data_IF_929660371773
#
_entry.id   IF_929660371773
#
_cell.length_a   1.000
_cell.length_b   1.000
_cell.length_c   1.000
_cell.angle_alpha   90.00
_cell.angle_beta   90.00
_cell.angle_gamma   90.00
#
_symmetry.space_group_name_H-M   'P 1'
#
loop_
_entity.id
_entity.type
_entity.pdbx_description
1 polymer ?
#
# COMPACT_ATOMS: atom_id res chain seq x y z
N UNK A 1 6.87 20.80 19.17
CA UNK A 1 6.09 19.77 19.55
C UNK A 1 6.43 18.27 19.47
N UNK A 2 6.63 17.75 20.30
CA UNK A 2 6.48 16.25 20.54
C UNK A 2 5.45 15.84 19.48
N UNK A 3 5.81 15.27 18.11
CA UNK A 3 5.03 14.14 17.84
C UNK A 3 5.20 12.84 18.47
N UNK A 4 4.04 12.91 19.36
CA UNK A 4 3.88 11.39 19.98
C UNK A 4 3.58 10.32 19.34
N UNK A 5 4.24 8.54 19.41
CA UNK A 5 3.92 7.80 18.61
C UNK A 5 2.67 7.80 17.93
N UNK A 6 2.44 8.08 16.42
CA UNK A 6 1.41 7.99 15.78
C UNK A 6 0.65 6.92 15.45
N UNK A 7 0.78 5.48 15.73
CA UNK A 7 0.34 4.10 15.34
C UNK A 7 1.30 3.51 15.94
N UNK A 8 0.60 2.16 15.99
CA UNK A 8 1.08 1.20 16.17
C UNK A 8 0.63 -0.20 15.64
N UNK A 9 0.96 -0.97 14.56
CA UNK A 9 -0.14 -1.97 14.07
C UNK A 9 0.73 -3.66 14.00
N UNK A 10 0.47 -4.54 14.00
CA UNK A 10 0.95 -6.06 14.29
C UNK A 10 0.56 -6.55 13.46
N UNK A 11 1.38 -6.84 11.98
CA UNK A 11 1.11 -7.99 11.30
C UNK A 11 1.95 -8.89 11.22
N UNK A 12 1.69 -10.24 10.78
CA UNK A 12 2.35 -11.11 10.12
C UNK A 12 2.91 -10.91 9.15
N UNK A 13 5.01 -11.05 9.43
CA UNK A 13 5.17 -11.02 8.46
C UNK A 13 5.29 -12.39 7.13
N UNK A 14 5.08 -12.51 6.06
CA UNK A 14 4.93 -13.74 4.80
C UNK A 14 6.44 -13.62 5.17
N UNK A 15 7.63 -14.91 5.98
CA UNK A 15 8.89 -15.16 4.67
C UNK A 15 8.85 -15.22 3.45
N UNK A 16 10.37 -15.02 2.62
CA UNK A 16 10.47 -15.45 1.18
C UNK A 16 9.91 -14.19 0.11
N UNK A 17 10.72 -13.83 -0.79
CA UNK A 17 10.40 -13.07 -1.76
C UNK A 17 9.42 -13.47 -2.92
N UNK A 18 8.31 -12.31 -3.09
CA UNK A 18 8.03 -12.84 -4.60
C UNK A 18 8.80 -13.12 -5.76
N UNK A 19 8.47 -13.70 -6.57
CA UNK A 19 8.73 -14.28 -7.93
C UNK A 19 9.03 -12.93 -8.82
N UNK A 20 10.27 -12.59 -9.57
CA UNK A 20 10.39 -11.74 -10.58
C UNK A 20 9.07 -11.42 -11.27
N UNK A 21 8.73 -12.28 -12.06
CA UNK A 21 7.51 -13.00 -13.07
C UNK A 21 6.72 -11.83 -11.94
N UNK A 22 6.39 -12.24 -10.76
CA UNK A 22 5.02 -12.25 -10.28
C UNK A 22 5.01 -10.54 -9.64
N UNK A 23 5.88 -10.21 -9.65
CA UNK A 23 6.61 -8.73 -8.88
C UNK A 23 5.97 -7.66 -10.23
N UNK A 24 6.46 -8.42 -11.35
CA UNK A 24 6.04 -7.24 -12.47
C UNK A 24 4.85 -7.23 -12.85
N UNK A 25 3.83 -7.85 -12.32
CA UNK A 25 2.50 -8.10 -12.65
C UNK A 25 1.55 -7.33 -11.69
N UNK A 26 1.93 -7.79 -10.54
CA UNK A 26 1.52 -6.99 -9.06
C UNK A 26 1.83 -5.23 -9.08
N UNK A 27 2.99 -4.94 -9.77
CA UNK A 27 3.56 -3.53 -10.11
C UNK A 27 2.68 -3.12 -11.74
N UNK A 28 1.84 -3.67 -12.42
CA UNK A 28 1.78 -2.97 -13.32
C UNK A 28 -0.37 -2.50 -12.71
N UNK A 29 -0.55 -4.00 -11.59
CA UNK A 29 -2.16 -3.77 -11.36
C UNK A 29 -1.71 -2.70 -10.32
N UNK A 30 -1.05 -2.52 -9.54
CA UNK A 30 -0.91 -1.58 -8.13
C UNK A 30 -1.12 -0.15 -8.99
N UNK A 31 -0.53 0.26 -9.49
CA UNK A 31 -0.33 1.04 -10.94
C UNK A 31 -1.44 1.58 -11.35
N UNK A 32 -2.45 0.79 -11.78
CA UNK A 32 -4.02 1.03 -12.39
C UNK A 32 -4.92 1.34 -11.41
N UNK A 33 -4.56 0.94 -10.13
CA UNK A 33 -5.43 0.66 -9.15
C UNK A 33 -5.14 2.48 -8.00
N UNK A 34 -3.47 2.83 -7.79
CA UNK A 34 -3.10 3.87 -7.85
C UNK A 34 -4.12 5.06 -8.63
N UNK A 35 -3.83 4.77 -10.03
CA UNK A 35 -4.18 5.88 -11.00
C UNK A 35 -6.05 6.11 -10.42
N UNK A 36 -6.36 4.91 -10.70
CA UNK A 36 -7.91 4.76 -10.48
C UNK A 36 -8.24 5.70 -9.49
N UNK A 37 -7.62 5.48 -7.90
CA UNK A 37 -7.75 6.04 -7.11
C UNK A 37 -7.53 7.98 -6.85
N UNK A 38 -6.52 7.68 -7.45
CA UNK A 38 -5.74 9.72 -7.57
C UNK A 38 -7.00 10.13 -8.86
N UNK A 39 -7.32 9.84 -9.93
CA UNK A 39 -7.94 10.00 -10.60
C UNK A 39 -9.46 10.57 -9.89
N UNK A 40 -10.18 9.60 -9.08
CA UNK A 40 -11.56 9.91 -8.63
C UNK A 40 -11.62 10.66 -6.76
N UNK A 41 -10.28 10.60 -6.10
CA UNK A 41 -10.48 10.72 -5.01
C UNK A 41 -9.62 11.80 -4.54
N UNK A 42 -8.71 12.50 -5.87
CA UNK A 42 -6.98 12.93 -5.50
C UNK A 42 -6.03 12.42 -5.08
N UNK A 43 -4.82 13.30 -4.60
CA UNK A 43 -3.26 12.73 -4.48
C UNK A 43 -3.66 12.42 -3.01
N UNK A 44 -4.34 13.06 -2.22
CA UNK A 44 -4.64 12.90 -0.78
C UNK A 44 -4.99 12.32 -0.43
N UNK A 45 -6.34 11.69 -1.03
CA UNK A 45 -6.57 10.44 -0.50
C UNK A 45 -6.08 8.97 -0.93
N UNK A 46 -4.98 9.22 -1.62
CA UNK A 46 -4.03 7.83 -1.73
C UNK A 46 -2.94 7.85 -0.88
N UNK A 47 -3.02 9.29 -0.58
CA UNK A 47 -2.11 9.25 0.83
C UNK A 47 -2.14 8.42 2.54
N UNK A 48 -3.77 8.75 2.44
CA UNK A 48 -4.51 8.72 3.36
C UNK A 48 -4.95 6.98 3.73
N UNK A 49 -4.31 6.67 2.36
CA UNK A 49 -4.85 4.74 2.14
C UNK A 49 -3.28 4.52 2.35
N UNK A 50 -2.86 4.85 1.77
CA UNK A 50 -1.20 4.33 2.10
C UNK A 50 -0.43 4.50 3.01
N UNK A 51 -1.15 5.46 3.97
CA UNK A 51 -0.49 5.56 5.46
C UNK A 51 -1.21 4.73 6.51
N UNK A 52 -2.50 4.10 6.47
CA UNK A 52 -2.86 3.29 6.41
C UNK A 52 -2.21 1.74 6.47
N UNK A 53 -1.43 1.33 7.74
CA UNK A 53 -0.85 -0.08 7.40
C UNK A 53 -1.85 -1.02 6.82
N UNK A 54 -3.27 -1.31 7.29
CA UNK A 54 -3.72 -2.39 6.65
C UNK A 54 -3.96 -2.56 5.38
N UNK A 55 -4.57 -1.41 4.91
CA UNK A 55 -4.60 -0.84 3.81
C UNK A 55 -3.62 -1.23 2.73
N UNK A 56 -2.35 -0.63 3.07
CA UNK A 56 -1.16 -1.26 2.59
C UNK A 56 -0.94 -2.36 2.34
N UNK A 57 -0.76 -3.32 3.45
CA UNK A 57 -0.68 -4.58 3.65
C UNK A 57 -1.54 -5.46 2.51
N UNK A 58 -2.84 -5.35 3.13
CA UNK A 58 -3.69 -5.12 1.46
C UNK A 58 -3.43 -5.33 0.14
N UNK A 59 -3.04 -3.95 -0.12
CA UNK A 59 -2.16 -2.95 -1.59
C UNK A 59 -1.17 -3.90 -2.05
N UNK A 60 0.12 -4.65 -0.87
CA UNK A 60 0.86 -5.51 -1.03
C UNK A 60 0.86 -6.74 -1.27
N UNK A 61 -0.26 -7.18 -1.67
CA UNK A 61 -1.05 -8.43 -2.02
C UNK A 61 -1.48 -8.74 -3.38
N UNK A 62 -1.31 -7.53 -4.07
CA UNK A 62 -2.16 -7.46 -5.72
C UNK A 62 -0.99 -8.21 -6.65
#
# INVERSE_FOLDING_TARGET
>A
MYVGKVGVTNLPLHYGKAPKWLFYRMVKMADAISGIIVYEYGEEKFLEFISNPYWFQAFSCV
#
